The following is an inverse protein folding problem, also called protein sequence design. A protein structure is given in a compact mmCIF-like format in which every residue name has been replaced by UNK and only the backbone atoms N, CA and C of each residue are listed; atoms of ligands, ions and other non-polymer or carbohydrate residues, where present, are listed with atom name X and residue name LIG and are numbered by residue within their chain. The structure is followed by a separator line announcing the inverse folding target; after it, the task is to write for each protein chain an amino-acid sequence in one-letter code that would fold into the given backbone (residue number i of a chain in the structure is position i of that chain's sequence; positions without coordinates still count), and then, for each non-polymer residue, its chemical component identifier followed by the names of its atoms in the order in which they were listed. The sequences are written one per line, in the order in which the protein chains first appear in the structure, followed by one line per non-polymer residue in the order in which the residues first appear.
data_IF_571578052645
#
_entry.id   IF_571578052645
#
_cell.length_a   1.000
_cell.length_b   1.000
_cell.length_c   1.000
_cell.angle_alpha   90.00
_cell.angle_beta   90.00
_cell.angle_gamma   90.00
#
_symmetry.space_group_name_H-M   'P 1'
#
loop_
_entity.id
_entity.type
_entity.pdbx_description
1 polymer ?
#
# COMPACT_ATOMS: atom_id res chain seq x y z
N UNK A 1 -28.17 -15.94 -19.41
CA UNK A 1 -28.37 -15.52 -17.93
C UNK A 1 -26.62 -15.07 -16.97
N UNK A 2 -26.04 -14.66 -18.61
CA UNK A 2 -24.75 -14.24 -17.98
C UNK A 2 -24.77 -12.68 -17.54
N UNK A 3 -25.73 -12.00 -17.83
CA UNK A 3 -25.61 -10.20 -17.59
C UNK A 3 -25.39 -10.45 -15.81
N UNK A 4 -26.40 -11.23 -15.60
CA UNK A 4 -26.48 -10.80 -13.73
C UNK A 4 -25.08 -11.55 -13.43
N UNK A 5 -24.54 -12.34 -13.85
CA UNK A 5 -22.98 -12.58 -12.97
C UNK A 5 -21.77 -11.68 -13.45
N UNK A 6 -21.98 -10.89 -14.41
CA UNK A 6 -20.84 -9.55 -14.55
C UNK A 6 -21.12 -8.55 -13.73
N UNK A 7 -22.53 -8.43 -13.57
CA UNK A 7 -22.61 -7.04 -12.33
C UNK A 7 -22.17 -7.15 -11.15
N UNK A 8 -22.28 -8.60 -11.13
CA UNK A 8 -21.99 -9.21 -9.51
C UNK A 8 -20.63 -8.84 -9.31
N UNK A 9 -19.69 -9.20 -10.17
CA UNK A 9 -18.30 -9.27 -10.06
C UNK A 9 -17.69 -7.91 -10.19
N UNK A 10 -18.80 -7.04 -11.08
CA UNK A 10 -18.00 -5.54 -11.06
C UNK A 10 -18.49 -4.74 -9.53
N UNK A 11 -19.49 -5.15 -9.56
CA UNK A 11 -19.91 -4.65 -7.76
C UNK A 11 -18.84 -5.11 -6.97
N UNK A 12 -18.79 -6.24 -6.95
CA UNK A 12 -17.84 -7.21 -6.10
C UNK A 12 -16.20 -6.33 -5.70
N UNK A 13 -15.62 -5.97 -7.31
CA UNK A 13 -14.38 -5.60 -7.65
C UNK A 13 -14.39 -3.96 -7.26
N UNK A 14 -15.68 -3.07 -7.71
CA UNK A 14 -16.15 -1.65 -6.78
C UNK A 14 -15.94 -1.90 -5.47
N UNK A 15 -16.51 -2.54 -4.44
CA UNK A 15 -16.65 -2.75 -3.22
C UNK A 15 -14.83 -2.92 -2.53
N UNK A 16 -13.96 -3.80 -3.27
CA UNK A 16 -12.61 -3.67 -2.93
C UNK A 16 -11.87 -2.40 -3.26
N UNK A 17 -12.21 -1.89 -4.21
CA UNK A 17 -11.70 -0.75 -4.52
C UNK A 17 -11.75 0.16 -3.60
N UNK A 18 -13.28 0.41 -3.40
CA UNK A 18 -13.70 1.79 -2.19
C UNK A 18 -12.80 0.96 -0.85
N UNK A 19 -12.77 -0.59 -0.53
CA UNK A 19 -12.00 -0.62 0.66
C UNK A 19 -10.59 -0.17 0.75
N UNK A 20 -10.35 -0.48 -0.43
CA UNK A 20 -8.85 -0.38 -0.45
C UNK A 20 -8.10 1.48 -0.34
N UNK A 21 -9.53 2.06 -0.95
CA UNK A 21 -9.37 3.98 -0.38
C UNK A 21 -9.14 3.94 1.03
N UNK A 22 -10.28 3.51 1.67
CA UNK A 22 -10.55 3.59 3.12
C UNK A 22 -9.28 3.31 3.53
N UNK A 23 -8.84 1.92 3.67
CA UNK A 23 -7.16 1.60 3.93
C UNK A 23 -5.81 2.50 3.19
N UNK A 24 -6.26 3.25 2.44
CA UNK A 24 -4.94 4.03 1.91
C UNK A 24 -5.19 5.80 2.73
N UNK A 25 -6.14 6.02 3.24
CA UNK A 25 -6.53 7.07 4.00
C UNK A 25 -6.23 6.95 5.62
N UNK A 26 -6.89 5.68 5.77
CA UNK A 26 -6.17 5.44 7.35
C UNK A 26 -4.99 5.48 7.43
N UNK A 27 -4.08 4.61 6.37
CA UNK A 27 -2.29 4.67 6.24
C UNK A 27 -2.21 6.02 6.32
N UNK A 28 -2.19 6.82 5.52
CA UNK A 28 -1.65 8.21 5.22
C UNK A 28 -1.82 8.56 6.67
N UNK A 29 -3.12 9.01 7.24
CA UNK A 29 -2.95 9.09 8.59
C UNK A 29 -1.95 9.09 9.97
N UNK A 30 -1.73 7.59 9.84
CA UNK A 30 -1.11 6.95 10.59
C UNK A 30 0.45 7.27 10.53
N UNK A 31 0.59 7.25 8.50
CA UNK A 31 2.01 7.55 8.87
C UNK A 31 2.15 9.29 8.93
N UNK A 32 1.67 10.12 8.83
CA UNK A 32 1.57 11.15 9.33
C UNK A 32 1.78 11.71 10.68
N UNK A 33 0.77 11.09 11.55
CA UNK A 33 0.81 10.90 12.78
C UNK A 33 2.16 10.55 13.58
N UNK A 34 2.89 9.22 13.04
CA UNK A 34 4.15 8.57 13.29
C UNK A 34 5.34 9.50 12.98
N UNK A 35 5.08 10.16 11.68
CA UNK A 35 6.26 11.36 11.42
C UNK A 35 6.14 12.32 12.18
N UNK A 36 4.84 13.35 12.91
CA UNK A 36 4.83 14.08 14.07
C UNK A 36 5.26 14.07 15.05
N UNK A 37 5.38 12.75 15.97
CA UNK A 37 6.37 12.41 16.72
C UNK A 37 7.80 12.65 16.88
N UNK A 38 8.55 12.45 15.39
CA UNK A 38 9.80 11.78 15.13
C UNK A 38 10.09 13.29 14.20
N UNK A 39 9.60 14.10 14.10
CA UNK A 39 9.99 15.27 12.89
C UNK A 39 9.78 16.72 13.75
N UNK A 40 10.68 17.64 13.79
CA UNK A 40 10.21 19.22 14.48
C UNK A 40 9.10 19.77 13.56
N UNK A 41 8.63 19.11 12.42
CA UNK A 41 8.58 20.02 11.06
C UNK A 41 7.23 20.65 11.66
N UNK A 42 6.28 21.28 11.23
CA UNK A 42 4.83 22.29 11.45
C UNK A 42 4.01 20.83 11.38
N UNK A 43 2.65 20.55 12.03
CA UNK A 43 2.06 19.37 11.87
C UNK A 43 1.15 19.79 10.12
N UNK A 44 0.86 21.13 10.01
CA UNK A 44 0.23 21.80 9.13
C UNK A 44 1.04 21.22 7.41
N UNK A 45 2.26 21.23 7.86
CA UNK A 45 3.08 20.48 6.72
C UNK A 45 3.11 18.98 6.07
N UNK A 46 3.37 18.66 7.47
CA UNK A 46 3.05 17.43 7.31
C UNK A 46 1.59 16.84 6.22
N UNK A 47 0.30 17.09 7.33
CA UNK A 47 -0.73 17.30 6.52
C UNK A 47 -0.40 17.79 5.13
N UNK A 48 0.20 18.31 4.52
CA UNK A 48 0.15 18.83 3.32
C UNK A 48 0.68 18.03 2.53
N UNK A 49 2.20 17.25 3.06
CA UNK A 49 2.80 16.48 2.42
C UNK A 49 1.75 14.96 2.29
N UNK A 50 1.17 14.49 3.33
CA UNK A 50 -0.13 13.56 3.38
C UNK A 50 -0.69 13.83 2.26
N UNK A 51 -2.09 15.07 2.09
CA UNK A 51 -2.73 14.99 1.16
C UNK A 51 -2.16 15.29 -0.17
N UNK A 52 -0.97 16.05 -0.77
CA UNK A 52 -0.94 15.86 -1.75
C UNK A 52 0.59 15.37 -2.71
N UNK A 53 1.04 14.48 -1.85
CA UNK A 53 2.17 13.41 -2.20
C UNK A 53 1.84 11.91 -1.36
N UNK A 54 1.59 11.89 -0.45
CA UNK A 54 1.29 10.35 0.34
C UNK A 54 0.19 9.56 -0.26
N UNK A 55 -0.82 10.45 -0.26
CA UNK A 55 -2.16 9.88 -0.49
C UNK A 55 -2.09 9.81 -2.22
N UNK A 56 -1.98 10.33 -2.53
CA UNK A 56 -2.12 9.76 -4.25
C UNK A 56 -0.84 8.97 -5.12
N UNK A 57 -0.24 8.89 -4.41
CA UNK A 57 1.02 7.86 -4.01
C UNK A 57 0.36 6.80 -3.69
N UNK A 58 -0.12 6.17 -2.95
CA UNK A 58 -1.02 5.38 -2.53
C UNK A 58 -2.31 4.85 -3.76
N UNK A 59 -2.45 6.30 -3.77
CA UNK A 59 -4.05 6.04 -5.01
C UNK A 59 -3.46 5.11 -6.18
N UNK A 60 -2.28 6.01 -6.84
CA UNK A 60 -1.79 5.72 -8.13
C UNK A 60 -0.86 4.25 -7.96
N UNK A 61 -0.29 4.02 -7.03
CA UNK A 61 0.95 2.54 -7.10
C UNK A 61 0.02 1.91 -6.13
N UNK A 62 -0.31 2.28 -4.70
CA UNK A 62 -0.68 1.46 -3.75
C UNK A 62 -1.93 0.37 -3.85
N UNK A 63 -2.79 0.88 -4.34
CA UNK A 63 -4.11 0.04 -4.78
C UNK A 63 -3.71 -0.68 -6.08
N UNK A 64 -3.42 -0.19 -6.97
CA UNK A 64 -2.41 -1.60 -8.17
C UNK A 64 -1.88 -2.47 -7.90
N UNK A 65 -1.16 -2.24 -7.02
CA UNK A 65 -0.07 -3.19 -6.37
C UNK A 65 -0.47 -4.19 -5.64
N UNK A 66 -1.57 -3.66 -4.72
CA UNK A 66 -2.51 -4.75 -3.19
C UNK A 66 -3.06 -5.51 -4.17
N UNK A 67 -3.71 -5.21 -5.33
CA UNK A 67 -4.45 -6.29 -6.60
C UNK A 67 -3.61 -7.12 -7.12
N UNK A 68 -2.35 -6.63 -7.55
CA UNK A 68 -1.41 -7.51 -8.07
C UNK A 68 -0.70 -8.60 -7.39
N UNK A 69 -0.69 -8.25 -5.70
CA UNK A 69 -0.01 -8.77 -4.28
C UNK A 69 -0.94 -10.35 -4.52
N UNK A 70 -2.35 -10.03 -4.91
CA UNK A 70 -3.04 -10.48 -4.67
C UNK A 70 -3.24 -11.68 -5.71
N UNK A 71 -3.05 -11.59 -6.83
CA UNK A 71 -3.39 -12.15 -8.00
C UNK A 71 -2.23 -13.16 -7.78
N UNK A 72 -0.90 -12.79 -7.73
CA UNK A 72 0.35 -13.74 -7.14
C UNK A 72 0.17 -14.47 -5.80
N UNK A 73 -0.29 -14.22 -5.66
CA UNK A 73 -0.81 -15.00 -4.30
C UNK A 73 -1.52 -16.11 -4.28
N UNK A 74 -2.96 -16.18 -4.86
CA UNK A 74 -3.95 -16.98 -5.49
C UNK A 74 -3.36 -17.30 -6.43
N UNK A 75 -2.05 -17.22 -7.32
CA UNK A 75 -1.31 -18.37 -8.15
C UNK A 75 -0.66 -18.92 -7.58
N UNK A 76 -0.26 -19.02 -6.16
CA UNK A 76 1.22 -19.53 -5.65
C UNK A 76 0.00 -20.63 -4.72
N UNK A 77 -1.33 -20.59 -4.34
CA UNK A 77 -2.01 -21.61 -4.21
C UNK A 77 -1.52 -21.53 -2.38
N UNK A 78 -1.10 -20.63 -2.07
CA UNK A 78 -0.27 -20.78 -0.48
C UNK A 78 -1.96 -21.25 0.65
N UNK A 79 -1.95 -22.21 1.21
CA UNK A 79 -2.54 -22.28 2.10
C UNK A 79 -2.20 -22.14 3.34
N UNK A 80 -1.00 -21.72 3.78
CA UNK A 80 -0.96 -21.76 5.04
C UNK A 80 -0.51 -20.45 5.71
N UNK A 81 -1.19 -20.01 6.61
CA UNK A 81 -1.78 -18.54 7.39
C UNK A 81 -0.38 -17.56 7.21
N UNK A 82 0.61 -18.11 8.39
CA UNK A 82 2.15 -17.93 8.43
C UNK A 82 2.58 -17.47 7.25
N UNK A 83 3.05 -19.03 6.23
CA UNK A 83 3.95 -18.60 4.95
C UNK A 83 2.44 -17.29 4.14
N UNK A 84 1.86 -17.45 4.16
CA UNK A 84 1.16 -16.52 3.30
C UNK A 84 1.03 -14.60 3.76
N UNK A 85 1.57 -14.70 5.31
CA UNK A 85 1.92 -13.28 5.83
C UNK A 85 3.20 -12.88 5.27
N UNK A 86 3.97 -13.86 5.70
CA UNK A 86 5.02 -13.28 5.50
C UNK A 86 5.79 -12.90 3.55
N UNK A 87 4.93 -13.84 2.76
CA UNK A 87 4.86 -13.40 1.89
C UNK A 87 4.00 -12.43 1.50
N UNK A 88 3.28 -11.87 1.62
CA UNK A 88 2.33 -10.61 1.33
C UNK A 88 3.41 -9.62 2.66
N UNK A 89 4.05 -9.78 3.46
CA UNK A 89 5.21 -8.60 3.90
C UNK A 89 6.32 -8.55 3.03
N UNK A 90 7.23 -9.99 2.69
CA UNK A 90 8.02 -9.55 1.53
C UNK A 90 7.38 -8.84 0.22
N UNK A 91 6.21 -8.91 -0.19
CA UNK A 91 5.95 -8.64 -1.59
C UNK A 91 5.58 -7.00 -1.53
N UNK A 92 4.92 -6.72 -0.14
CA UNK A 92 4.45 -5.30 0.13
C UNK A 92 5.55 -4.75 0.40
N UNK A 93 6.80 -5.48 1.50
CA UNK A 93 8.27 -4.51 1.81
C UNK A 93 8.51 -3.91 0.01
N UNK A 94 8.77 -5.09 -0.58
CA UNK A 94 9.45 -4.91 -1.88
C UNK A 94 8.53 -3.98 -3.01
N UNK A 95 7.18 -3.80 -2.97
CA UNK A 95 6.99 -3.11 -3.72
C UNK A 95 7.04 -1.24 -3.50
N UNK A 96 6.99 -0.93 -1.74
CA UNK A 96 7.14 -0.13 -1.10
C UNK A 96 9.24 0.60 -1.71
N UNK A 97 9.71 -0.73 -1.38
CA UNK A 97 11.51 -0.10 -2.11
C UNK A 97 11.40 0.15 -3.41
N UNK A 98 10.32 -0.56 -4.12
CA UNK A 98 10.44 -0.53 -5.59
C UNK A 98 9.84 0.86 -6.56
N UNK A 99 8.71 1.53 -5.56
CA UNK A 99 7.73 2.40 -5.71
C UNK A 99 9.12 4.12 -5.96
N UNK A 100 10.49 3.80 -4.94
CA UNK A 100 11.10 4.60 -3.87
C UNK A 100 12.29 4.49 -4.85
N UNK A 101 12.91 3.30 -5.27
CA UNK A 101 14.03 2.84 -6.24
C UNK A 101 14.16 2.96 -7.69
N UNK A 102 13.01 2.88 -8.28
CA UNK A 102 12.96 3.22 -9.70
C UNK A 102 12.67 5.12 -10.14
N UNK A 103 12.11 6.14 -9.27
CA UNK A 103 12.37 7.20 -10.26
C UNK A 103 14.08 7.59 -9.31
N UNK A 104 14.69 7.16 -8.20
CA UNK A 104 15.94 7.21 -8.10
C UNK A 104 16.79 6.86 -8.73
N UNK A 105 16.71 5.90 -9.85
CA UNK A 105 17.83 5.20 -10.74
C UNK A 105 17.38 6.19 -11.64
N UNK A 106 16.25 6.87 -12.30
CA UNK A 106 15.94 7.29 -13.44
C UNK A 106 16.53 8.58 -13.60
N UNK A 107 16.13 9.35 -11.72
CA UNK A 107 16.65 10.36 -11.84
C UNK A 107 18.10 10.71 -12.45
N UNK A 108 18.91 9.85 -12.58
CA UNK A 108 20.81 9.69 -12.49
C UNK A 108 21.31 10.49 -11.02
N UNK A 109 20.54 10.95 -10.15
CA UNK A 109 21.17 11.71 -9.22
C UNK A 109 20.98 10.63 -8.21
N UNK A 110 22.27 10.63 -7.47
CA UNK A 110 22.29 9.84 -5.78
C UNK A 110 21.84 10.79 -5.18
N UNK A 111 20.78 10.49 -4.93
CA UNK A 111 19.98 10.87 -3.61
C UNK A 111 20.47 11.32 -2.13
N UNK A 112 20.82 12.20 -1.53
CA UNK A 112 21.72 11.74 -0.40
C UNK A 112 20.83 11.37 0.24
N UNK A 113 20.18 10.78 0.42
CA UNK A 113 19.54 10.17 1.32
C UNK A 113 18.67 8.86 1.01
N UNK A 114 18.86 8.24 0.10
CA UNK A 114 18.48 6.55 -1.01
C UNK A 114 17.62 5.62 0.48
N UNK A 115 18.99 5.85 1.49
CA UNK A 115 18.62 4.78 2.76
C UNK A 115 17.53 5.42 3.90
N UNK A 116 17.06 6.58 3.64
CA UNK A 116 15.90 7.02 4.36
C UNK A 116 14.78 7.00 3.45
N UNK A 117 14.71 7.51 2.24
CA UNK A 117 13.62 7.05 1.33
C UNK A 117 13.55 5.76 1.29
N UNK A 118 14.29 4.96 1.01
CA UNK A 118 13.52 3.51 0.76
C UNK A 118 12.77 2.95 2.14
N UNK A 119 13.86 3.33 3.06
CA UNK A 119 13.08 3.10 4.62
C UNK A 119 11.34 3.33 4.54
N UNK A 120 11.38 4.57 4.18
CA UNK A 120 10.03 5.59 4.14
C UNK A 120 9.23 5.02 3.29
N UNK A 121 9.44 4.66 1.93
CA UNK A 121 8.53 3.50 1.18
C UNK A 121 8.42 2.32 1.79
N UNK A 122 8.66 1.40 2.12
CA UNK A 122 8.92 -0.09 2.70
C UNK A 122 7.57 0.36 4.28
N UNK A 123 8.39 1.31 5.27
CA UNK A 123 7.59 1.60 6.00
C UNK A 123 6.02 2.28 5.79
N UNK A 124 6.38 2.99 4.69
CA UNK A 124 4.59 3.16 4.32
C UNK A 124 3.68 2.02 3.73
N UNK A 125 4.21 1.65 2.20
CA UNK A 125 3.90 -0.35 2.00
C UNK A 125 3.14 -1.73 3.02
N UNK A 126 4.29 -1.52 3.86
CA UNK A 126 3.80 -2.01 5.37
C UNK A 126 2.89 -1.53 5.94
N UNK A 127 2.59 -0.60 6.72
CA UNK A 127 1.45 0.15 7.07
C UNK A 127 0.11 -0.31 6.37
N UNK A 128 -0.05 0.17 4.93
CA UNK A 128 -1.09 0.01 4.09
C UNK A 128 -1.46 -1.27 4.26
N UNK A 129 -0.42 -2.57 4.45
CA UNK A 129 -0.15 -4.29 4.13
C UNK A 129 -1.12 -4.42 5.49
N UNK A 130 -0.64 -3.84 7.30
CA UNK A 130 -1.05 -4.23 8.27
C UNK A 130 -2.43 -3.50 8.38
N UNK A 131 -2.89 -1.78 7.84
CA UNK A 131 -4.18 -1.82 8.02
C UNK A 131 -5.37 -2.88 7.00
N UNK A 132 -4.74 -3.15 5.96
CA UNK A 132 -5.56 -3.71 4.59
C UNK A 132 -5.82 -5.25 5.23
N UNK A 133 -4.58 -5.85 6.47
CA UNK A 133 -5.34 -7.37 7.19
C UNK A 133 -6.34 -7.04 7.95
N UNK A 134 -6.69 -5.32 9.02
CA UNK A 134 -7.62 -5.40 9.46
C UNK A 134 -8.96 -5.33 9.11
N UNK A 135 -9.22 -4.32 8.27
CA UNK A 135 -10.13 -3.86 7.06
C UNK A 135 -10.70 -5.25 5.98
N UNK A 136 -9.34 -6.64 5.71
CA UNK A 136 -10.04 -7.96 4.69
C UNK A 136 -9.57 -8.92 6.31
N UNK A 137 -10.75 -9.29 6.31
CA UNK A 137 -11.20 -10.66 7.20
C UNK A 137 -10.55 -11.37 6.66
N UNK A 138 -9.37 -12.30 7.00
CA UNK A 138 -8.39 -13.13 6.93
C UNK A 138 -9.23 -14.63 6.78
N UNK A 139 -10.98 -14.77 6.57
CA UNK A 139 -11.67 -15.88 6.21
C UNK A 139 -12.05 -15.96 4.98
N UNK A 140 -12.11 -15.13 4.35
CA UNK A 140 -13.13 -15.17 3.41
C UNK A 140 -11.80 -14.95 2.01
N UNK A 141 -10.51 -15.58 2.11
CA UNK A 141 -9.63 -15.60 0.94
C UNK A 141 -9.18 -17.16 0.74
#
# INVERSE_FOLDING_TARGET
MDFNLYHVYILRNLIKFCKKIGVALISVIILILIWSFSSEDPFLDLVMIGLFYLLPAYLIFGIPISFLIEKIVQKLSIISKPKLYFLNLFLYGFAGFLIVFIPVMLSGEMILNFKFFSFTGVTAALIFYHISLIFENPTLR
#
